data_IF_669588201785
#
_entry.id   IF_669588201785
#
_cell.length_a   1.000
_cell.length_b   1.000
_cell.length_c   1.000
_cell.angle_alpha   90.00
_cell.angle_beta   90.00
_cell.angle_gamma   90.00
#
_symmetry.space_group_name_H-M   'P 1'
#
loop_
_entity.id
_entity.type
_entity.pdbx_description
1 polymer ?
#
# COMPACT_ATOMS: atom_id res chain seq x y z
N UNK A 1 -8.05 -15.03 -33.95
CA UNK A 1 -7.38 -15.88 -32.86
C UNK A 1 -6.43 -15.60 -32.47
N UNK A 2 -5.78 -14.39 -31.67
CA UNK A 2 -4.85 -14.23 -31.14
C UNK A 2 -4.18 -15.13 -29.93
N UNK A 3 -3.42 -15.81 -30.29
CA UNK A 3 -3.39 -16.58 -29.12
C UNK A 3 -2.34 -15.27 -28.06
N UNK A 4 -2.84 -15.79 -26.80
CA UNK A 4 -2.28 -14.69 -25.80
C UNK A 4 -1.57 -15.83 -24.75
N UNK A 5 -0.31 -15.16 -25.47
CA UNK A 5 0.31 -15.91 -24.86
C UNK A 5 0.42 -15.92 -23.16
N UNK A 6 0.26 -16.43 -22.46
CA UNK A 6 0.57 -16.52 -21.38
C UNK A 6 2.25 -16.22 -20.76
N UNK A 7 2.16 -14.93 -20.20
CA UNK A 7 2.88 -14.60 -20.04
C UNK A 7 3.36 -14.70 -18.29
N UNK A 8 4.17 -15.70 -17.99
CA UNK A 8 4.68 -16.23 -16.51
C UNK A 8 5.35 -15.04 -16.24
N UNK A 9 5.14 -14.86 -14.97
CA UNK A 9 5.35 -13.54 -14.09
C UNK A 9 6.71 -13.89 -14.20
N UNK A 10 7.61 -12.38 -13.76
CA UNK A 10 8.86 -11.91 -13.72
C UNK A 10 9.51 -13.59 -13.17
N UNK A 11 10.62 -13.71 -13.80
CA UNK A 11 11.53 -14.79 -13.26
C UNK A 11 12.44 -14.29 -11.40
N UNK A 12 12.92 -15.38 -11.11
CA UNK A 12 13.62 -15.14 -9.44
C UNK A 12 14.46 -13.99 -9.94
N UNK A 13 15.10 -14.33 -10.62
CA UNK A 13 16.29 -13.43 -11.24
C UNK A 13 16.07 -12.47 -12.14
N UNK A 14 14.73 -12.32 -12.84
CA UNK A 14 14.36 -10.28 -12.96
C UNK A 14 13.96 -10.10 -11.80
N UNK A 15 13.61 -10.57 -10.65
CA UNK A 15 13.18 -9.74 -9.22
C UNK A 15 14.44 -9.07 -8.94
N UNK A 16 15.59 -10.22 -9.16
CA UNK A 16 16.79 -9.81 -8.24
C UNK A 16 17.62 -8.57 -8.72
N UNK A 17 17.73 -8.65 -10.33
CA UNK A 17 18.10 -7.53 -11.06
C UNK A 17 17.35 -6.44 -10.67
N UNK A 18 15.65 -6.66 -10.60
CA UNK A 18 15.09 -5.30 -10.41
C UNK A 18 15.48 -4.89 -8.90
N UNK A 19 15.85 -5.38 -7.64
CA UNK A 19 16.27 -4.68 -6.75
C UNK A 19 17.28 -4.36 -6.50
N UNK A 20 18.13 -5.19 -7.48
CA UNK A 20 19.65 -4.61 -7.39
C UNK A 20 19.52 -3.34 -8.35
N UNK A 21 19.44 -3.45 -8.96
CA UNK A 21 19.55 -2.29 -10.15
C UNK A 21 18.33 -0.64 -10.29
N UNK A 22 17.31 -1.33 -10.07
CA UNK A 22 16.31 -0.44 -10.45
C UNK A 22 15.22 0.25 -9.23
N UNK A 23 15.20 -0.36 -8.12
CA UNK A 23 14.56 -0.70 -6.89
C UNK A 23 14.64 0.53 -6.47
N UNK A 24 13.73 1.90 -6.04
CA UNK A 24 14.10 2.91 -5.66
C UNK A 24 14.34 3.29 -4.23
N UNK A 25 15.50 2.43 -3.43
CA UNK A 25 15.46 1.99 -1.67
C UNK A 25 15.77 3.43 -1.16
N UNK A 26 16.28 4.32 -1.79
CA UNK A 26 16.38 5.45 -1.23
C UNK A 26 15.58 6.63 -0.92
N UNK A 27 14.98 6.24 -2.36
CA UNK A 27 14.06 7.61 -1.80
C UNK A 27 12.68 6.86 -1.32
N UNK A 28 12.35 5.45 -1.48
CA UNK A 28 11.45 5.03 0.03
C UNK A 28 11.75 4.79 0.96
N UNK A 29 12.79 4.84 1.15
CA UNK A 29 13.80 5.08 3.01
C UNK A 29 13.11 6.18 3.45
N UNK A 30 13.83 7.44 2.60
CA UNK A 30 13.94 8.80 3.17
C UNK A 30 12.38 9.16 2.98
N UNK A 31 11.34 8.73 1.99
CA UNK A 31 9.90 9.16 2.40
C UNK A 31 8.93 8.42 3.80
N UNK A 32 9.37 7.16 3.87
CA UNK A 32 8.73 6.72 5.34
C UNK A 32 9.77 6.93 6.38
N UNK A 33 10.58 7.31 6.35
CA UNK A 33 11.94 8.20 7.71
C UNK A 33 11.31 9.43 7.69
N UNK A 34 10.74 10.29 6.74
CA UNK A 34 10.27 11.62 6.93
C UNK A 34 11.81 12.53 7.02
N UNK A 35 12.51 12.10 7.12
CA UNK A 35 14.02 12.75 7.16
C UNK A 35 15.23 11.93 6.29
N UNK A 36 16.13 12.93 6.13
CA UNK A 36 17.43 12.13 5.45
C UNK A 36 18.23 11.17 6.17
N UNK A 37 18.32 11.55 7.68
CA UNK A 37 18.88 10.90 8.55
C UNK A 37 17.92 9.93 9.19
N UNK A 38 18.27 8.59 9.23
CA UNK A 38 17.87 7.19 9.94
C UNK A 38 16.94 8.15 11.39
N UNK A 39 15.74 7.17 11.39
CA UNK A 39 14.90 8.11 12.47
C UNK A 39 14.20 7.15 13.15
N UNK A 40 13.47 6.39 14.02
CA UNK A 40 12.60 5.88 14.62
C UNK A 40 11.51 5.46 13.18
N UNK A 41 11.23 6.15 12.41
CA UNK A 41 9.69 5.86 11.43
C UNK A 41 10.36 5.13 10.48
N UNK A 42 11.99 4.62 10.11
CA UNK A 42 11.94 3.93 9.57
C UNK A 42 12.41 2.21 10.61
N UNK A 43 13.32 2.67 11.99
CA UNK A 43 13.83 1.96 12.12
C UNK A 43 12.66 0.52 12.80
N UNK A 44 11.79 1.66 13.37
CA UNK A 44 10.88 0.87 14.28
C UNK A 44 9.56 0.32 12.98
N UNK A 45 9.57 0.68 11.96
CA UNK A 45 8.45 0.65 10.92
C UNK A 45 8.62 -1.17 10.64
N UNK A 46 7.47 -1.78 10.30
CA UNK A 46 6.82 -3.23 10.23
C UNK A 46 7.13 -2.99 8.32
N UNK A 47 7.89 -4.24 8.28
CA UNK A 47 8.26 -4.53 6.86
C UNK A 47 7.74 -6.09 6.79
N UNK A 48 6.64 -6.31 6.07
CA UNK A 48 6.26 -7.53 5.60
C UNK A 48 6.75 -7.69 4.07
N UNK A 49 7.22 -9.21 3.65
CA UNK A 49 7.95 -10.07 2.55
C UNK A 49 7.14 -10.68 2.34
N UNK A 50 6.25 -11.21 0.87
CA UNK A 50 5.58 -12.28 0.56
C UNK A 50 6.65 -12.97 -0.55
N UNK A 51 7.00 -14.45 -0.68
CA UNK A 51 7.38 -15.21 -1.42
C UNK A 51 6.89 -15.79 -2.33
N UNK A 52 7.82 -16.09 -3.03
CA UNK A 52 7.07 -17.30 -4.63
C UNK A 52 6.53 -18.61 -4.02
N UNK A 53 6.92 -19.40 -2.93
CA UNK A 53 7.31 -20.19 -2.27
C UNK A 53 5.88 -20.61 -1.43
N UNK A 54 4.73 -19.04 -1.45
CA UNK A 54 3.28 -18.90 -0.40
C UNK A 54 4.17 -18.26 0.71
N UNK A 55 5.35 -18.19 1.55
CA UNK A 55 5.76 -18.45 2.61
C UNK A 55 5.43 -16.24 2.62
N UNK A 56 5.10 -16.04 4.01
CA UNK A 56 4.91 -14.80 4.07
C UNK A 56 5.43 -14.59 5.98
N UNK A 57 6.64 -13.34 5.51
CA UNK A 57 7.17 -12.62 6.56
C UNK A 57 7.25 -11.53 7.01
N UNK A 58 6.00 -11.70 8.62
CA UNK A 58 6.09 -10.12 9.23
C UNK A 58 7.35 -10.07 10.04
N UNK A 59 7.01 -8.54 10.69
CA UNK A 59 7.97 -8.07 11.53
C UNK A 59 9.28 -8.03 11.38
N UNK A 60 9.65 -7.45 9.78
CA UNK A 60 10.86 -7.13 9.43
C UNK A 60 10.83 -5.85 9.80
N UNK A 61 12.39 -5.25 10.13
CA UNK A 61 12.29 -3.81 10.12
C UNK A 61 13.88 -3.63 9.83
N UNK A 62 14.37 -2.08 9.17
CA UNK A 62 15.72 -1.79 8.74
C UNK A 62 16.16 -0.25 9.17
N UNK A 63 17.46 -0.48 9.41
CA UNK A 63 17.83 0.69 10.19
C UNK A 63 18.46 1.75 9.11
N UNK A 64 19.04 1.62 7.81
CA UNK A 64 19.36 2.35 6.96
C UNK A 64 18.98 1.76 5.33
N UNK A 65 19.13 2.42 4.48
CA UNK A 65 18.66 2.59 2.75
C UNK A 65 20.13 1.47 2.39
N UNK A 66 20.76 1.48 3.39
CA UNK A 66 22.29 0.07 2.96
C UNK A 66 20.89 -1.27 3.39
N UNK A 67 21.06 -1.25 4.63
CA UNK A 67 20.34 -2.45 5.48
C UNK A 67 19.10 -3.25 4.50
N UNK A 68 18.19 -2.13 4.17
CA UNK A 68 16.73 -1.97 3.69
C UNK A 68 16.87 -2.74 1.99
N UNK A 69 18.10 -2.19 1.53
CA UNK A 69 18.48 -2.85 -0.13
C UNK A 69 19.31 -4.10 0.31
N UNK A 70 19.79 -4.55 1.16
CA UNK A 70 20.63 -5.81 1.24
C UNK A 70 19.90 -6.97 1.52
N UNK A 71 19.19 -6.37 2.77
CA UNK A 71 18.19 -7.84 2.98
C UNK A 71 17.06 -7.66 2.07
N UNK A 72 16.47 -7.18 1.21
CA UNK A 72 15.45 -7.01 0.28
C UNK A 72 16.20 -8.12 -0.98
N UNK A 73 17.38 -7.62 -0.96
CA UNK A 73 18.76 -8.36 -2.35
C UNK A 73 18.87 -10.08 -1.85
N UNK A 74 18.72 -9.95 -0.73
CA UNK A 74 19.22 -11.51 -0.13
C UNK A 74 17.71 -11.99 0.24
N UNK A 75 16.66 -11.49 0.34
CA UNK A 75 15.36 -12.37 0.60
C UNK A 75 14.86 -12.49 -0.85
N UNK A 76 14.85 -11.70 -1.84
CA UNK A 76 14.25 -11.29 -2.95
C UNK A 76 12.77 -11.88 -2.93
N UNK A 77 12.33 -11.30 -2.41
CA UNK A 77 10.46 -11.29 -2.20
C UNK A 77 10.24 -11.02 -3.56
N UNK A 78 9.08 -11.68 -3.93
CA UNK A 78 7.81 -11.33 -5.23
C UNK A 78 7.10 -9.70 -4.86
N UNK A 79 7.12 -9.71 -3.39
CA UNK A 79 6.25 -8.13 -3.11
C UNK A 79 6.86 -7.94 -1.92
N UNK A 80 7.02 -7.18 -1.09
CA UNK A 80 6.72 -6.59 0.01
C UNK A 80 5.60 -5.61 0.56
N UNK A 81 5.25 -5.35 1.81
CA UNK A 81 4.25 -4.56 2.40
C UNK A 81 5.11 -3.62 3.42
N UNK A 82 4.51 -2.06 3.36
CA UNK A 82 4.40 -1.74 4.08
C UNK A 82 4.08 -1.17 5.48
N UNK A 83 3.95 -1.78 6.84
CA UNK A 83 2.87 -1.49 7.94
C UNK A 83 3.53 -0.33 8.66
N UNK A 84 2.49 -0.10 10.23
CA UNK A 84 3.07 0.89 11.11
C UNK A 84 4.59 1.15 11.86
N UNK A 85 4.26 2.58 12.26
CA UNK A 85 5.60 2.68 13.00
C UNK A 85 5.21 2.01 14.64
N UNK A 86 6.53 1.44 14.78
CA UNK A 86 6.25 0.82 16.97
C UNK A 86 7.08 1.78 17.56
N UNK A 87 6.80 1.41 18.71
CA UNK A 87 7.50 1.93 19.42
C UNK A 87 8.65 1.32 19.95
N UNK A 88 8.76 0.54 19.34
CA UNK A 88 10.31 -0.63 19.80
C UNK A 88 10.13 -1.49 18.08
N UNK A 89 11.25 -2.28 17.28
CA UNK A 89 11.89 -2.47 16.20
C UNK A 89 11.02 -3.15 16.23
N UNK A 90 10.59 -3.93 15.13
CA UNK A 90 9.85 -5.03 15.24
C UNK A 90 10.26 -6.65 14.83
N UNK A 91 12.08 -6.19 14.11
CA UNK A 91 12.52 -7.40 14.01
C UNK A 91 12.84 -8.06 15.38
N UNK A 92 13.03 -7.57 16.59
CA UNK A 92 12.87 -7.58 18.18
C UNK A 92 12.13 -8.60 18.26
N UNK A 93 10.91 -8.62 17.79
CA UNK A 93 9.48 -9.08 17.99
C UNK A 93 9.15 -10.51 19.22
N UNK A 94 10.60 -11.16 18.46
CA UNK A 94 10.79 -12.68 19.20
C UNK A 94 10.87 -13.12 20.44
N UNK A 95 11.99 -11.67 20.94
CA UNK A 95 12.15 -11.02 22.21
C UNK A 95 11.51 -9.88 23.71
N UNK A 96 9.98 -10.30 22.72
CA UNK A 96 9.39 -9.13 23.41
C UNK A 96 8.35 -9.98 23.94
N UNK A 97 7.54 -9.83 24.73
CA UNK A 97 5.73 -9.96 25.28
C UNK A 97 4.84 -9.13 23.93
N UNK A 98 4.07 -10.18 23.13
CA UNK A 98 3.39 -9.77 22.62
C UNK A 98 2.43 -8.36 22.99
N UNK A 99 2.14 -7.94 24.00
CA UNK A 99 1.90 -6.42 24.38
C UNK A 99 2.79 -5.43 24.55
N UNK A 100 3.71 -5.34 24.61
CA UNK A 100 4.58 -4.34 24.34
C UNK A 100 5.27 -3.84 23.07
N UNK A 101 4.78 -4.53 22.09
CA UNK A 101 4.87 -4.04 20.39
C UNK A 101 3.63 -3.07 20.11
N UNK A 102 3.43 -1.80 20.24
CA UNK A 102 2.17 -0.85 20.16
C UNK A 102 2.76 -0.04 18.97
N UNK A 103 1.86 -0.01 17.97
CA UNK A 103 1.68 0.99 16.53
C UNK A 103 1.13 1.78 17.15
N UNK A 104 2.53 3.32 17.04
CA UNK A 104 2.03 4.49 16.95
C UNK A 104 1.51 5.38 15.77
N UNK A 105 2.12 5.15 15.01
CA UNK A 105 1.54 5.91 13.49
C UNK A 105 1.61 5.06 12.48
N UNK A 106 1.22 5.69 11.33
CA UNK A 106 0.95 4.82 9.89
C UNK A 106 0.31 6.05 8.80
N UNK A 107 1.00 6.09 7.69
CA UNK A 107 0.30 6.78 6.75
C UNK A 107 -1.15 6.51 6.31
N UNK A 108 -1.89 7.44 6.50
CA UNK A 108 -3.47 7.08 6.52
C UNK A 108 -3.61 6.46 4.59
N UNK A 109 -4.12 5.55 4.37
CA UNK A 109 -4.55 4.52 3.15
C UNK A 109 -5.48 4.67 2.65
N UNK A 110 -5.98 4.42 1.25
CA UNK A 110 -7.15 4.19 0.76
C UNK A 110 -6.64 3.34 -0.58
N UNK A 111 -7.61 2.05 -0.30
CA UNK A 111 -7.79 1.13 -1.67
C UNK A 111 -8.89 1.06 -2.37
N UNK A 112 -9.00 1.54 -3.98
CA UNK A 112 -9.64 1.29 -4.71
C UNK A 112 -9.51 0.26 -5.96
N UNK A 113 -10.41 -0.58 -5.87
CA UNK A 113 -10.44 -1.86 -6.58
C UNK A 113 -11.11 -1.78 -7.85
N UNK A 114 -11.14 -2.14 -9.20
CA UNK A 114 -11.92 -2.04 -9.98
C UNK A 114 -13.15 -3.11 -10.58
N UNK A 115 -13.43 -4.29 -9.42
CA UNK A 115 -14.02 -5.64 -9.25
C UNK A 115 -14.97 -4.87 -8.63
N UNK A 116 -15.09 -4.04 -7.44
CA UNK A 116 -16.12 -3.36 -6.81
C UNK A 116 -17.40 -2.80 -8.22
N UNK A 117 -16.79 -2.46 -9.08
CA UNK A 117 -17.39 -1.74 -10.56
C UNK A 117 -17.90 -2.80 -11.31
N UNK A 118 -17.36 -4.03 -11.19
CA UNK A 118 -18.21 -4.99 -12.48
C UNK A 118 -19.01 -5.30 -12.88
N UNK A 119 -20.66 -4.72 -11.71
CA UNK A 119 -21.85 -4.64 -12.00
C UNK A 119 -22.27 -3.59 -12.83
N UNK A 120 -21.41 -2.56 -13.06
CA UNK A 120 -21.52 -1.04 -13.97
C UNK A 120 -20.37 -1.21 -14.78
N UNK A 121 -19.75 -2.12 -15.26
CA UNK A 121 -18.68 -1.92 -16.53
C UNK A 121 -19.15 -3.46 -17.49
N UNK A 122 -18.89 -2.97 -18.80
CA UNK A 122 -19.44 -3.96 -19.58
C UNK A 122 -18.06 -3.75 -20.31
N UNK A 123 -17.01 -3.17 -20.57
CA UNK A 123 -15.90 -3.61 -21.29
C UNK A 123 -14.68 -4.40 -20.77
N UNK A 124 -14.70 -4.51 -19.77
CA UNK A 124 -14.08 -5.80 -18.90
C UNK A 124 -14.54 -6.57 -17.65
N UNK A 125 -14.25 -7.93 -17.46
CA UNK A 125 -14.62 -8.48 -15.95
C UNK A 125 -13.53 -8.78 -15.47
N UNK A 126 -13.54 -9.22 -13.76
CA UNK A 126 -12.74 -9.53 -12.86
C UNK A 126 -11.28 -8.59 -12.93
N UNK A 127 -10.45 -9.02 -13.13
CA UNK A 127 -9.51 -8.04 -12.92
C UNK A 127 -9.05 -7.67 -14.62
N UNK A 128 -9.52 -8.29 -15.16
CA UNK A 128 -9.10 -7.04 -16.70
C UNK A 128 -9.58 -5.76 -16.23
N UNK A 129 -8.58 -4.81 -16.95
CA UNK A 129 -8.79 -3.37 -17.03
C UNK A 129 -8.40 -2.69 -18.25
N UNK A 130 -9.38 -1.88 -18.88
CA UNK A 130 -8.84 -1.44 -20.26
C UNK A 130 -8.99 0.43 -19.87
N UNK A 131 -8.68 1.30 -21.24
CA UNK A 131 -8.47 3.07 -20.89
C UNK A 131 -10.39 3.09 -20.32
N UNK A 132 -11.24 2.80 -20.74
CA UNK A 132 -12.64 2.72 -20.75
C UNK A 132 -12.72 3.03 -19.27
N UNK A 133 -12.98 1.66 -18.83
CA UNK A 133 -12.90 1.51 -17.01
C UNK A 133 -12.37 1.91 -15.99
N UNK A 134 -11.04 2.02 -16.56
CA UNK A 134 -10.04 3.19 -15.60
C UNK A 134 -10.50 4.44 -15.23
N UNK A 135 -11.46 4.82 -16.06
CA UNK A 135 -12.20 6.31 -15.86
C UNK A 135 -12.81 6.11 -14.65
N UNK A 136 -13.44 4.95 -13.84
CA UNK A 136 -13.95 4.73 -12.54
C UNK A 136 -12.94 5.16 -11.45
N UNK A 137 -11.53 4.22 -11.95
CA UNK A 137 -10.83 4.93 -10.42
C UNK A 137 -10.23 6.60 -11.11
N UNK A 138 -10.15 6.92 -12.01
CA UNK A 138 -9.61 8.15 -12.45
C UNK A 138 -10.97 9.40 -11.73
N UNK A 139 -11.98 9.03 -11.21
CA UNK A 139 -12.64 9.78 -10.68
C UNK A 139 -12.84 9.39 -9.53
N UNK A 140 -12.67 8.52 -8.87
CA UNK A 140 -12.84 8.00 -7.47
C UNK A 140 -11.71 9.02 -6.68
N UNK A 141 -10.44 8.70 -7.49
CA UNK A 141 -9.41 9.41 -7.06
C UNK A 141 -9.47 11.13 -7.01
N UNK A 142 -10.44 11.27 -7.92
CA UNK A 142 -10.73 13.08 -8.29
C UNK A 142 -11.41 13.59 -6.88
N UNK A 143 -12.65 12.65 -6.62
CA UNK A 143 -13.60 12.52 -5.30
C UNK A 143 -12.76 12.08 -4.28
N UNK A 144 -11.46 11.54 -4.26
CA UNK A 144 -11.32 11.41 -2.75
C UNK A 144 -10.13 12.37 -2.72
N UNK A 145 -9.25 13.00 -3.87
CA UNK A 145 -8.81 13.93 -3.56
C UNK A 145 -9.37 15.51 -2.74
N UNK A 146 -10.83 15.41 -3.40
CA UNK A 146 -11.41 16.93 -3.26
C UNK A 146 -11.51 16.60 -1.79
N UNK A 147 -11.71 15.99 -1.63
CA UNK A 147 -12.86 15.39 0.16
C UNK A 147 -11.25 15.43 0.93
N UNK A 148 -9.74 14.57 0.46
CA UNK A 148 -8.37 15.13 1.20
C UNK A 148 -8.23 16.49 1.13
N UNK A 149 -8.34 17.17 0.21
CA UNK A 149 -7.71 18.57 -0.10
C UNK A 149 -8.29 19.57 1.02
N UNK A 150 -9.88 19.60 0.48
CA UNK A 150 -10.95 20.94 1.10
C UNK A 150 -10.91 20.76 2.23
N UNK A 151 -11.84 19.64 2.67
CA UNK A 151 -12.43 19.05 3.87
C UNK A 151 -11.25 18.74 5.05
N UNK A 152 -10.18 17.89 4.52
CA UNK A 152 -9.59 17.51 5.65
C UNK A 152 -8.15 18.32 5.76
N UNK A 153 -8.16 19.00 4.30
CA UNK A 153 -6.85 20.08 4.36
C UNK A 153 -5.63 19.34 4.40
N UNK A 154 -5.45 17.80 4.07
CA UNK A 154 -4.16 17.24 3.45
C UNK A 154 -3.52 17.74 2.37
N UNK A 155 -2.48 17.83 2.42
CA UNK A 155 -1.09 18.53 1.49
C UNK A 155 -0.24 17.15 0.85
N UNK A 156 0.19 16.12 1.37
CA UNK A 156 1.30 15.26 1.35
C UNK A 156 0.71 14.12 0.94
N UNK A 157 0.14 13.91 -0.02
CA UNK A 157 -0.49 12.35 -0.49
C UNK A 157 0.10 12.39 -1.96
N UNK A 158 -0.18 10.96 -2.41
CA UNK A 158 0.20 10.18 -3.59
C UNK A 158 -0.33 9.26 -3.97
N UNK A 159 -0.65 9.21 -5.54
CA UNK A 159 -1.57 8.03 -5.85
C UNK A 159 -0.31 7.02 -6.19
N UNK A 160 -1.00 5.56 -6.01
CA UNK A 160 0.61 4.47 -6.70
C UNK A 160 -0.68 3.00 -6.88
N UNK A 161 -0.29 3.05 -8.30
CA UNK A 161 -1.00 1.93 -9.01
C UNK A 161 -0.59 0.75 -8.37
N UNK A 162 -2.09 0.00 -8.37
CA UNK A 162 -1.96 -1.49 -7.46
C UNK A 162 -0.82 -2.73 -8.06
N UNK A 163 -0.48 -2.21 -9.68
CA UNK A 163 0.38 -3.04 -10.53
C UNK A 163 -0.70 -4.00 -11.13
N UNK A 164 -1.69 -4.05 -10.78
CA UNK A 164 -3.06 -4.58 -11.54
C UNK A 164 -4.45 -3.99 -12.30
N UNK A 165 -5.01 -3.78 -10.93
CA UNK A 165 -6.26 -2.78 -11.59
C UNK A 165 -6.67 -1.68 -10.47
N UNK A 166 -6.05 -1.14 -9.44
CA UNK A 166 -6.97 -0.43 -8.20
C UNK A 166 -5.54 0.27 -8.44
N UNK A 167 -5.61 1.60 -7.63
CA UNK A 167 -4.84 2.28 -7.43
C UNK A 167 -4.75 2.84 -5.49
N UNK A 168 -3.80 2.94 -4.74
CA UNK A 168 -3.21 2.78 -3.51
C UNK A 168 -2.90 4.69 -3.20
N UNK A 169 -3.97 5.47 -2.15
CA UNK A 169 -3.66 6.43 -1.78
C UNK A 169 -2.82 6.38 -0.68
N UNK A 170 -1.51 7.01 -0.23
CA UNK A 170 -0.67 7.15 1.16
C UNK A 170 -0.84 9.04 1.15
N UNK A 171 -1.60 9.01 2.32
CA UNK A 171 -1.32 10.45 2.93
C UNK A 171 -0.35 10.26 4.03
N UNK A 172 0.55 10.86 4.01
CA UNK A 172 1.82 11.29 4.89
C UNK A 172 1.71 12.79 5.56
N UNK A 173 1.03 13.46 5.20
CA UNK A 173 0.93 14.63 6.62
C UNK A 173 1.11 13.96 8.48
N UNK A 174 2.00 14.84 8.92
CA UNK A 174 2.03 14.07 9.89
C UNK A 174 0.65 13.56 11.07
N UNK A 175 -0.33 14.54 10.82
CA UNK A 175 -1.66 14.60 11.66
C UNK A 175 -2.48 13.73 10.97
N UNK A 176 -2.56 13.18 9.76
CA UNK A 176 -2.78 11.74 8.94
C UNK A 176 -2.14 10.60 9.57
N UNK A 177 -0.41 10.19 10.28
CA UNK A 177 0.18 9.50 10.60
C UNK A 177 -0.34 8.99 11.72
N UNK A 178 -0.98 10.29 12.73
CA UNK A 178 -0.93 10.13 14.00
C UNK A 178 -2.12 10.05 13.96
N UNK A 179 -3.35 9.89 13.26
CA UNK A 179 -4.67 9.09 13.74
C UNK A 179 -4.97 7.74 14.37
N UNK A 180 -5.75 7.59 15.10
CA UNK A 180 -5.81 6.31 16.15
C UNK A 180 -7.29 5.58 15.01
N UNK A 181 -7.08 4.07 15.31
CA UNK A 181 -7.93 3.36 14.62
C UNK A 181 -9.53 3.77 14.37
N UNK A 182 -10.11 4.82 15.38
CA UNK A 182 -11.21 5.13 15.43
C UNK A 182 -11.04 6.38 14.75
N UNK A 183 -10.12 7.39 14.72
CA UNK A 183 -10.54 8.16 14.03
C UNK A 183 -9.98 8.07 12.47
N UNK A 184 -9.52 7.48 11.84
CA UNK A 184 -9.28 6.45 10.77
C UNK A 184 -10.77 5.76 10.15
N UNK A 185 -11.23 5.27 11.19
CA UNK A 185 -12.58 4.79 11.04
C UNK A 185 -13.52 5.69 10.46
N UNK A 186 -13.94 7.33 10.92
CA UNK A 186 -14.51 8.55 11.25
C UNK A 186 -14.19 8.73 9.72
N UNK A 187 -12.58 9.08 9.66
CA UNK A 187 -12.14 9.77 8.30
C UNK A 187 -12.65 8.65 6.98
N UNK A 188 -12.77 7.10 6.98
CA UNK A 188 -13.61 6.13 5.82
C UNK A 188 -15.06 6.53 6.03
N UNK A 189 -15.83 6.13 6.85
CA UNK A 189 -17.09 6.72 6.97
C UNK A 189 -17.84 7.85 6.32
N UNK A 190 -16.82 9.28 6.79
CA UNK A 190 -16.98 10.02 5.99
C UNK A 190 -17.13 10.18 4.13
N UNK A 191 -15.66 9.22 3.89
CA UNK A 191 -15.43 9.49 2.62
C UNK A 191 -16.14 8.24 1.79
N UNK A 192 -16.61 7.17 2.85
CA UNK A 192 -17.61 6.21 2.27
C UNK A 192 -18.99 5.73 2.19
N UNK A 193 -19.28 6.71 1.54
CA UNK A 193 -20.91 7.05 0.90
C UNK A 193 -21.60 6.19 0.88
N UNK A 194 -21.42 5.19 -0.59
CA UNK A 194 -21.99 4.01 -0.68
C UNK A 194 -21.75 2.85 0.77
N UNK A 195 -22.50 3.06 1.55
CA UNK A 195 -22.61 1.51 2.72
C UNK A 195 -22.87 0.60 1.92
N UNK A 196 -23.79 0.25 1.46
CA UNK A 196 -24.39 -0.99 0.98
C UNK A 196 -24.00 -0.87 -0.73
N UNK A 197 -23.10 -1.90 -1.23
CA UNK A 197 -22.60 -1.69 -2.16
C UNK A 197 -23.37 -3.17 -2.91
N UNK A 198 -24.78 -3.91 -2.61
CA UNK A 198 -25.25 -4.75 -3.35
C UNK A 198 -25.68 -3.78 -4.00
N UNK A 199 -25.75 -4.84 -5.51
CA UNK A 199 -26.24 -4.16 -6.70
C UNK A 199 -28.12 -4.34 -6.65
N UNK A 200 -28.36 -5.45 -6.20
CA UNK A 200 -29.69 -6.42 -6.07
C UNK A 200 -30.82 -5.51 -5.22
N UNK A 201 -30.43 -4.71 -4.74
CA UNK A 201 -31.45 -3.65 -3.90
C UNK A 201 -31.76 -2.50 -4.75
N UNK A 202 -31.12 -2.10 -5.24
CA UNK A 202 -31.03 -0.61 -5.88
C UNK A 202 -32.49 -0.78 -7.13
N UNK A 203 -33.16 -1.70 -6.98
CA UNK A 203 -34.50 -1.16 -8.01
C UNK A 203 -35.67 -1.48 -7.27
N UNK A 204 -35.65 -1.54 -6.12
CA UNK A 204 -37.28 -1.04 -5.93
C UNK A 204 -37.25 0.20 -4.86
#
# INVERSE_FOLDING_TARGET
MTNSVKTNGPSSSDMEYYYKSLYPFKHIFNWLNHSPKPSRDMINREFAMAFRSGAYKRYNSFNSVQDFKAQIEKANPDRFEIGAIYNKPPRERDTLLKSELKALEKELVFDIDMDDYDAFRTCCSGAQVCSKCWKFISLAMKIMNTALREDFGYKDFIWVFSGRRGAHCWVSDKRARALTDVQRRNVLDYVNVIRDRNTDKRWL
#
